data_IF_996088971006
#
_entry.id   IF_996088971006
#
_cell.length_a   1.000
_cell.length_b   1.000
_cell.length_c   1.000
_cell.angle_alpha   90.00
_cell.angle_beta   90.00
_cell.angle_gamma   90.00
#
_symmetry.space_group_name_H-M   'P 1'
#
loop_
_entity.id
_entity.type
_entity.pdbx_description
1 polymer ?
#
# COMPACT_ATOMS: atom_id res chain seq x y z
N UNK A 1 14.78 -3.29 -16.31
CA UNK A 1 14.49 -1.19 -16.39
C UNK A 1 13.18 -1.89 -15.79
N UNK A 2 12.32 -3.30 -15.81
CA UNK A 2 10.70 -3.23 -15.15
C UNK A 2 11.13 -3.49 -13.38
N UNK A 3 12.20 -3.97 -13.42
CA UNK A 3 12.72 -4.22 -11.76
C UNK A 3 12.89 -2.81 -11.29
N UNK A 4 13.58 -1.77 -11.85
CA UNK A 4 13.78 -0.39 -11.23
C UNK A 4 12.88 0.35 -11.00
N UNK A 5 11.36 0.13 -11.85
CA UNK A 5 10.27 0.89 -12.21
C UNK A 5 9.70 0.59 -10.66
N UNK A 6 9.58 -1.53 -10.37
CA UNK A 6 8.88 -1.61 -9.48
C UNK A 6 9.56 -1.22 -8.20
N UNK A 7 11.10 -1.07 -7.70
CA UNK A 7 11.56 -0.36 -6.88
C UNK A 7 11.38 0.77 -6.50
N UNK A 8 11.16 1.78 -7.64
CA UNK A 8 10.75 3.00 -7.48
C UNK A 8 8.93 3.45 -6.87
N UNK A 9 8.34 2.39 -8.00
CA UNK A 9 7.29 2.42 -6.96
C UNK A 9 6.99 1.83 -5.69
N UNK A 10 7.58 0.89 -5.39
CA UNK A 10 7.58 0.69 -3.97
C UNK A 10 7.98 1.61 -2.85
N UNK A 11 9.56 1.71 -3.16
CA UNK A 11 9.60 3.50 -2.37
C UNK A 11 9.16 4.58 -1.86
N UNK A 12 8.47 4.72 -3.29
CA UNK A 12 7.07 5.81 -3.16
C UNK A 12 5.58 5.25 -2.41
N UNK A 13 5.25 4.16 -2.63
CA UNK A 13 4.14 3.67 -2.01
C UNK A 13 4.86 3.66 -0.18
N UNK A 14 6.05 3.33 0.43
CA UNK A 14 6.69 3.21 0.99
C UNK A 14 6.56 4.53 1.68
N UNK A 15 7.20 5.91 1.11
CA UNK A 15 7.21 7.00 2.03
C UNK A 15 5.73 7.69 2.10
N UNK A 16 4.78 7.39 0.88
CA UNK A 16 3.58 8.21 0.71
C UNK A 16 2.40 7.77 1.42
N UNK A 17 2.23 5.78 1.41
CA UNK A 17 0.97 5.81 2.12
C UNK A 17 0.92 6.83 3.26
N UNK A 18 2.05 6.65 4.87
CA UNK A 18 1.22 6.96 5.77
C UNK A 18 0.42 8.93 5.49
N UNK A 19 1.33 9.29 4.97
CA UNK A 19 1.19 11.02 4.75
C UNK A 19 -0.12 10.81 3.99
N UNK A 20 -1.05 10.00 2.62
CA UNK A 20 -1.66 10.17 2.44
C UNK A 20 -2.72 9.78 3.44
N UNK A 21 -2.81 8.58 4.09
CA UNK A 21 -3.55 8.29 4.81
C UNK A 21 -4.10 9.15 6.40
N UNK A 22 -2.84 10.04 6.84
CA UNK A 22 -2.84 11.08 7.78
C UNK A 22 -3.76 12.17 6.93
N UNK A 23 -3.68 12.72 5.54
CA UNK A 23 -4.38 13.80 4.64
C UNK A 23 -6.14 13.81 4.72
N UNK A 24 -6.01 12.07 4.64
CA UNK A 24 -7.15 11.83 4.32
C UNK A 24 -8.09 11.63 5.95
N UNK A 25 -7.35 12.02 6.92
CA UNK A 25 -8.18 12.27 8.25
C UNK A 25 -8.69 13.40 8.48
N UNK A 26 -8.17 14.88 7.44
CA UNK A 26 -9.04 15.91 7.59
C UNK A 26 -10.05 16.32 5.97
N UNK A 27 -10.36 15.17 5.71
CA UNK A 27 -11.31 15.56 4.57
C UNK A 27 -12.64 14.89 4.62
N UNK A 28 -13.77 15.67 4.29
CA UNK A 28 -14.90 15.58 4.55
C UNK A 28 -15.74 14.56 4.80
N UNK A 29 -15.18 13.07 4.24
CA UNK A 29 -15.37 11.52 3.58
C UNK A 29 -14.70 11.07 3.80
N UNK A 30 -13.74 10.86 5.09
CA UNK A 30 -12.36 10.43 5.21
C UNK A 30 -12.58 8.80 4.84
N UNK A 31 -13.63 8.29 4.97
CA UNK A 31 -13.52 6.77 4.51
C UNK A 31 -13.42 6.90 3.45
N UNK A 32 -14.57 6.87 2.08
CA UNK A 32 -14.52 7.18 0.94
C UNK A 32 -13.12 7.55 0.39
N UNK A 33 -12.56 8.20 0.78
CA UNK A 33 -11.17 9.05 0.19
C UNK A 33 -10.23 8.20 0.48
N UNK A 34 -10.27 7.48 1.91
CA UNK A 34 -9.10 6.29 2.04
C UNK A 34 -9.26 4.49 1.34
N UNK A 35 -10.79 4.45 0.64
CA UNK A 35 -10.95 3.49 0.01
C UNK A 35 -10.66 3.62 -1.47
N UNK A 36 -10.63 4.99 -1.95
CA UNK A 36 -10.07 5.18 -3.38
C UNK A 36 -8.15 4.75 -3.19
N UNK A 37 -8.05 5.38 -2.21
CA UNK A 37 -6.38 5.50 -2.33
C UNK A 37 -6.09 3.72 -1.99
N UNK A 38 -6.85 3.21 -0.74
CA UNK A 38 -6.22 2.27 -1.08
C UNK A 38 -6.20 1.23 -2.31
N UNK A 39 -7.42 1.55 -3.70
CA UNK A 39 -7.32 1.22 -4.56
C UNK A 39 -6.10 1.43 -5.39
N UNK A 40 -6.29 2.62 -5.52
CA UNK A 40 -5.37 3.35 -6.66
C UNK A 40 -3.94 3.22 -6.46
N UNK A 41 -3.38 3.17 -5.37
CA UNK A 41 -1.86 2.46 -4.74
C UNK A 41 -1.59 1.10 -4.87
N UNK A 42 -2.49 0.27 -3.90
CA UNK A 42 -2.40 -1.16 -4.65
C UNK A 42 -2.75 -1.66 -6.07
N UNK A 43 -3.67 -1.33 -6.84
CA UNK A 43 -3.51 -1.29 -8.33
C UNK A 43 -2.29 -0.92 -9.02
N UNK A 44 -1.78 0.32 -8.84
CA UNK A 44 -0.73 0.80 -9.51
C UNK A 44 0.39 0.15 -9.43
N UNK A 45 0.52 -0.61 -8.10
CA UNK A 45 2.10 -1.01 -7.79
C UNK A 45 1.59 -2.83 -7.90
N UNK A 46 0.63 -3.11 -8.48
CA UNK A 46 0.03 -4.61 -8.96
C UNK A 46 0.06 -4.52 -9.87
N UNK A 47 0.01 -3.75 -10.88
CA UNK A 47 0.41 -3.64 -12.38
C UNK A 47 2.14 -3.22 -12.60
N UNK A 48 3.02 -2.53 -11.25
CA UNK A 48 4.34 -2.69 -11.50
C UNK A 48 5.23 -3.62 -11.46
N UNK A 49 3.87 -4.77 -10.78
CA UNK A 49 4.69 -6.12 -9.65
C UNK A 49 4.14 -7.36 -10.57
N UNK A 50 3.45 -7.06 -12.00
CA UNK A 50 2.66 -8.03 -12.36
C UNK A 50 3.28 -9.54 -13.08
N UNK A 51 4.77 -9.54 -13.40
CA UNK A 51 5.87 -10.23 -13.43
C UNK A 51 6.13 -11.67 -12.46
N UNK A 52 5.37 -10.91 -11.57
CA UNK A 52 6.05 -11.84 -10.17
C UNK A 52 4.90 -12.37 -9.59
N UNK A 53 4.42 -14.01 -9.16
CA UNK A 53 3.67 -13.87 -9.14
C UNK A 53 3.65 -13.89 -6.89
N UNK A 54 4.54 -14.28 -6.47
CA UNK A 54 4.80 -13.86 -5.24
C UNK A 54 4.71 -12.73 -4.59
N UNK A 55 4.80 -11.69 -5.16
CA UNK A 55 4.54 -10.38 -4.74
C UNK A 55 3.33 -9.96 -5.25
N UNK A 56 2.56 -9.85 -6.14
CA UNK A 56 1.06 -9.85 -6.48
C UNK A 56 0.65 -10.81 -5.34
N UNK A 57 0.92 -11.48 -4.87
CA UNK A 57 -0.22 -12.09 -4.00
C UNK A 57 -0.04 -11.15 -2.47
N UNK A 58 1.10 -11.27 -2.27
CA UNK A 58 1.46 -10.07 -1.16
C UNK A 58 1.03 -8.80 -1.13
N UNK A 59 0.76 -7.98 -2.29
CA UNK A 59 0.42 -6.44 -2.20
C UNK A 59 -1.46 -6.69 -1.93
N UNK A 60 -1.90 -7.75 -3.04
CA UNK A 60 -3.57 -8.24 -2.22
C UNK A 60 -3.62 -8.28 -0.65
N UNK A 61 -3.11 -9.59 -0.09
CA UNK A 61 -3.01 -9.74 0.97
C UNK A 61 -3.14 -8.29 2.01
N UNK A 62 -1.63 -7.03 1.34
CA UNK A 62 -1.72 -6.21 1.88
C UNK A 62 -3.11 -4.75 1.85
N UNK A 63 -3.67 -4.80 0.49
CA UNK A 63 -4.82 -4.54 0.42
C UNK A 63 -6.09 -4.89 1.04
N UNK A 64 -6.06 -6.45 0.99
CA UNK A 64 -7.21 -6.72 1.82
C UNK A 64 -6.64 -6.49 3.74
N UNK A 65 -5.66 -6.23 3.92
CA UNK A 65 -5.61 -6.33 5.47
C UNK A 65 -6.02 -4.26 5.67
N UNK A 66 -5.35 -3.65 4.87
CA UNK A 66 -5.87 -2.23 5.03
C UNK A 66 -7.45 -1.82 4.59
N UNK A 67 -8.28 -2.66 3.75
CA UNK A 67 -9.78 -2.79 3.97
C UNK A 67 -10.26 -2.90 5.05
N UNK A 68 -10.13 -4.42 5.73
CA UNK A 68 -10.43 -4.58 6.93
C UNK A 68 -10.05 -3.68 7.73
N UNK A 69 -9.04 -3.28 7.95
CA UNK A 69 -8.15 -2.19 9.13
C UNK A 69 -9.35 -1.05 9.15
N UNK A 70 -9.68 -0.39 8.17
CA UNK A 70 -10.37 0.45 7.88
C UNK A 70 -12.08 0.64 8.17
N UNK A 71 -12.63 -0.57 7.47
CA UNK A 71 -13.86 -0.85 7.46
C UNK A 71 -14.55 -1.95 8.77
N UNK A 72 -13.73 -2.80 8.78
CA UNK A 72 -14.16 -3.92 9.52
C UNK A 72 -13.74 -3.60 11.23
N UNK A 73 -12.50 -2.95 11.34
CA UNK A 73 -11.80 -3.19 12.96
C UNK A 73 -11.84 -1.30 13.04
N UNK A 74 -12.32 -0.86 12.34
CA UNK A 74 -12.61 0.95 12.19
C UNK A 74 -11.16 1.40 12.86
N UNK A 75 -9.94 0.94 12.60
CA UNK A 75 -8.49 1.65 13.07
C UNK A 75 -8.39 2.91 12.22
N UNK A 76 -7.87 3.63 13.43
CA UNK A 76 -7.09 5.12 13.07
C UNK A 76 -6.67 5.27 11.54
N UNK A 77 -6.87 5.88 10.86
CA UNK A 77 -5.99 6.02 9.32
C UNK A 77 -4.84 6.71 9.56
N UNK A 78 -4.27 7.02 10.42
CA UNK A 78 -3.05 7.32 10.92
C UNK A 78 -2.15 5.84 11.38
N UNK A 79 -2.51 5.00 11.68
CA UNK A 79 -2.39 3.99 12.00
C UNK A 79 -2.37 2.31 11.14
N UNK A 80 -3.55 2.89 10.16
CA UNK A 80 -3.51 2.49 8.53
C UNK A 80 -2.30 2.77 7.64
N UNK A 81 -1.73 3.82 8.19
CA UNK A 81 -1.09 4.06 7.19
C UNK A 81 0.71 3.75 7.50
N UNK A 82 0.61 3.98 9.03
CA UNK A 82 2.00 3.42 9.48
C UNK A 82 2.33 1.68 9.27
N UNK A 83 0.85 0.72 9.53
CA UNK A 83 0.86 -0.17 9.01
C UNK A 83 1.01 -0.42 7.31
N UNK A 84 0.65 0.00 6.71
CA UNK A 84 1.13 0.40 4.94
C UNK A 84 2.39 0.54 4.84
N UNK A 85 3.11 1.49 4.92
CA UNK A 85 4.36 2.06 5.10
C UNK A 85 5.32 1.02 5.45
N UNK A 86 5.03 0.37 6.79
CA UNK A 86 5.80 -0.95 7.06
C UNK A 86 5.70 -2.14 6.41
N UNK A 87 4.45 -2.57 5.95
CA UNK A 87 4.11 -3.69 4.75
C UNK A 87 4.60 -2.97 3.50
N UNK A 88 4.91 -1.81 2.56
CA UNK A 88 5.60 -1.86 1.68
C UNK A 88 7.24 -2.07 1.82
N UNK A 89 7.67 -1.38 2.66
CA UNK A 89 9.10 -1.49 3.28
C UNK A 89 9.36 -3.03 3.51
N UNK A 90 8.70 -3.92 4.12
CA UNK A 90 8.94 -5.35 4.41
C UNK A 90 8.84 -6.09 3.17
N UNK A 91 8.01 -5.60 1.87
CA UNK A 91 8.05 -5.89 0.29
C UNK A 91 8.96 -5.71 -0.38
N UNK A 92 9.37 -4.59 -0.24
CA UNK A 92 10.82 -3.77 -0.71
C UNK A 92 11.86 -4.49 -0.38
N UNK A 93 11.83 -4.97 0.89
CA UNK A 93 13.39 -5.69 1.64
C UNK A 93 13.27 -7.51 0.44
N UNK A 94 12.00 -7.70 0.66
CA UNK A 94 11.76 -9.30 -0.03
C UNK A 94 11.67 -9.32 -1.67
N UNK A 95 11.53 -8.09 -2.18
CA UNK A 95 11.91 -8.30 -3.31
C UNK A 95 13.48 -7.67 -4.21
N UNK A 96 14.06 -7.01 -2.71
CA UNK A 96 15.81 -7.01 -3.03
C UNK A 96 16.20 -8.38 -2.56
N UNK A 97 15.56 -9.23 -1.98
CA UNK A 97 16.06 -10.48 -1.46
C UNK A 97 16.12 -11.63 -2.59
N UNK A 98 15.14 -11.46 -2.95
CA UNK A 98 15.02 -12.57 -3.89
C UNK A 98 15.07 -12.01 -5.48
N UNK A 99 14.83 -10.63 -6.17
CA UNK A 99 15.59 -10.58 -6.93
C UNK A 99 17.25 -9.96 -7.67
#
# INVERSE_FOLDING_TARGET
>A
MYSHIATMVLLLNTLTSYFMFLLCRHMKKPGVVALLLILTYNISLLLAIMGSHLLSVLVFAIMIAQICLVYIIHVSLSKVGAFSSASYFALLLIYYLIS
#
